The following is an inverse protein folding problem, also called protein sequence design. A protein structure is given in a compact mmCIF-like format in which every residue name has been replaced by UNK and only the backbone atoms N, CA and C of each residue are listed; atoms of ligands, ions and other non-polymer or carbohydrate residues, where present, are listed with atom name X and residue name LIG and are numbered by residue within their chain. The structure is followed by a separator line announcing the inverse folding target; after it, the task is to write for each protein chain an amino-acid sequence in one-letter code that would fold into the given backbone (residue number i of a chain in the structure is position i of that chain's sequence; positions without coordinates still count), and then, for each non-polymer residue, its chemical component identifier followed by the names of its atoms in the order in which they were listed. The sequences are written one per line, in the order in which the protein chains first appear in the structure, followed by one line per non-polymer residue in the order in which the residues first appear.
data_IF_475053965532
#
_entry.id   IF_475053965532
#
_cell.length_a   1.000
_cell.length_b   1.000
_cell.length_c   1.000
_cell.angle_alpha   90.00
_cell.angle_beta   90.00
_cell.angle_gamma   90.00
#
_symmetry.space_group_name_H-M   'P 1'
#
loop_
_entity.id
_entity.type
_entity.pdbx_description
1 polymer ?
#
# COMPACT_ATOMS: atom_id res chain seq x y z
N UNK A 1 -12.14 -16.35 16.43
CA UNK A 1 -11.73 -17.91 15.73
C UNK A 1 -10.73 -17.29 14.29
N UNK A 2 -9.87 -17.45 14.10
CA UNK A 2 -9.33 -16.38 13.09
C UNK A 2 -9.73 -17.55 11.68
N UNK A 3 -10.32 -16.77 11.35
CA UNK A 3 -10.88 -17.16 9.90
C UNK A 3 -9.92 -16.81 8.59
N UNK A 4 -9.37 -17.83 7.73
CA UNK A 4 -8.45 -17.96 6.89
C UNK A 4 -9.29 -18.18 5.12
N UNK A 5 -9.18 -17.35 4.16
CA UNK A 5 -9.79 -18.27 3.24
C UNK A 5 -8.52 -18.27 1.81
N UNK A 6 -8.76 -18.73 0.88
CA UNK A 6 -7.88 -18.90 -0.31
C UNK A 6 -8.83 -18.21 -1.53
N UNK A 7 -8.32 -16.84 -1.76
CA UNK A 7 -8.66 -16.61 -3.35
C UNK A 7 -8.25 -16.25 -4.49
N UNK A 8 -8.55 -17.44 -5.06
CA UNK A 8 -7.50 -17.81 -6.50
C UNK A 8 -7.20 -16.54 -7.37
N UNK A 9 -8.93 -15.81 -7.35
CA UNK A 9 -8.79 -14.58 -8.43
C UNK A 9 -8.01 -13.34 -7.49
N UNK A 10 -8.42 -13.19 -6.54
CA UNK A 10 -8.07 -11.78 -5.64
C UNK A 10 -6.52 -12.42 -5.45
N UNK A 11 -5.94 -13.42 -5.32
CA UNK A 11 -4.59 -13.13 -5.30
C UNK A 11 -3.14 -13.07 -6.56
N UNK A 12 -4.39 -12.74 -7.54
CA UNK A 12 -3.66 -12.09 -8.56
C UNK A 12 -3.61 -10.57 -8.39
N UNK A 13 -3.99 -9.82 -7.32
CA UNK A 13 -4.18 -8.23 -8.14
C UNK A 13 -2.58 -8.03 -7.23
N UNK A 14 -1.94 -7.17 -7.57
CA UNK A 14 -0.07 -7.18 -6.99
C UNK A 14 -0.24 -5.96 -5.77
N UNK A 15 0.53 -5.72 -5.52
CA UNK A 15 0.51 -5.10 -4.13
C UNK A 15 0.78 -3.45 -5.15
N UNK A 16 0.10 -2.41 -4.22
CA UNK A 16 0.77 -0.93 -4.14
C UNK A 16 0.34 -0.29 -3.32
N UNK A 17 1.48 0.70 -2.05
CA UNK A 17 1.15 1.28 -1.43
C UNK A 17 0.01 2.88 -1.51
N UNK A 18 -0.45 3.14 -2.94
CA UNK A 18 -0.78 3.75 -3.22
C UNK A 18 -1.94 3.04 -4.21
N UNK A 19 -2.97 2.36 -3.72
CA UNK A 19 -3.44 1.26 -4.41
C UNK A 19 -4.67 1.75 -5.42
N UNK A 20 -5.80 1.61 -5.89
CA UNK A 20 -6.07 1.82 -7.41
C UNK A 20 -8.07 1.01 -6.88
N UNK A 21 -7.75 -0.48 -6.04
CA UNK A 21 -8.28 -1.01 -5.49
C UNK A 21 -8.53 -0.95 -3.46
N UNK A 22 -9.74 -1.17 -3.15
CA UNK A 22 -10.10 -1.33 -1.78
C UNK A 22 -10.67 -2.84 -1.90
N UNK A 23 -10.43 -3.79 -0.53
CA UNK A 23 -11.05 -5.06 -0.48
C UNK A 23 -12.11 -4.64 0.93
N UNK A 24 -12.78 -5.76 0.88
CA UNK A 24 -13.63 -6.09 2.09
C UNK A 24 -14.65 -7.79 1.85
N UNK A 25 -14.98 -8.15 2.70
CA UNK A 25 -15.49 -9.26 2.88
C UNK A 25 -17.29 -8.96 2.81
N UNK A 26 -18.26 -8.87 1.73
CA UNK A 26 -19.82 -9.25 1.49
C UNK A 26 -20.14 -10.20 2.52
N UNK A 27 -21.61 -9.90 3.00
CA UNK A 27 -22.06 -10.35 4.07
C UNK A 27 -22.21 -11.65 3.83
N UNK A 28 -22.29 -12.42 2.51
CA UNK A 28 -22.13 -13.90 2.30
C UNK A 28 -20.75 -14.16 1.77
N UNK A 29 -19.93 -13.23 2.54
CA UNK A 29 -18.55 -14.14 2.70
C UNK A 29 -17.26 -14.30 1.42
N UNK A 30 -18.24 -13.61 0.23
CA UNK A 30 -17.16 -13.08 -0.65
C UNK A 30 -16.41 -11.90 -0.55
N UNK A 31 -15.04 -12.37 -1.46
CA UNK A 31 -14.30 -11.17 -1.56
C UNK A 31 -14.43 -10.16 -2.24
N UNK A 32 -14.62 -9.11 -1.99
CA UNK A 32 -14.89 -8.07 -2.92
C UNK A 32 -13.74 -6.94 -3.29
N UNK A 33 -13.25 -6.35 -4.17
CA UNK A 33 -12.97 -5.57 -4.73
C UNK A 33 -13.27 -4.22 -5.33
N UNK A 34 -13.31 -3.19 -4.23
CA UNK A 34 -14.03 -1.60 -5.09
C UNK A 34 -12.61 -0.85 -5.18
N UNK A 35 -13.46 -0.29 -7.04
CA UNK A 35 -12.29 1.07 -6.93
C UNK A 35 -12.36 1.82 -6.35
N UNK A 36 -11.18 2.67 -5.86
CA UNK A 36 -11.14 3.68 -5.20
C UNK A 36 -10.61 4.85 -5.70
N UNK A 37 -10.47 4.73 -7.42
CA UNK A 37 -9.96 5.89 -8.21
C UNK A 37 -10.42 5.30 -9.47
N UNK A 38 -11.00 6.48 -10.76
CA UNK A 38 -10.46 5.89 -11.59
C UNK A 38 -9.53 5.43 -12.32
N UNK A 39 -10.38 3.97 -13.31
CA UNK A 39 -9.37 3.25 -13.83
C UNK A 39 -9.77 2.83 -15.34
N UNK A 40 -8.38 2.88 -16.07
CA UNK A 40 -8.86 2.87 -17.59
C UNK A 40 -8.90 1.50 -17.74
N UNK A 41 -8.81 0.94 -19.47
CA UNK A 41 -8.57 -0.31 -20.09
C UNK A 41 -6.59 -0.54 -19.69
N UNK A 42 -6.29 -1.52 -19.31
CA UNK A 42 -5.19 -1.82 -19.39
C UNK A 42 -4.34 -1.19 -18.23
N UNK A 43 -4.96 -0.58 -17.02
CA UNK A 43 -4.55 -1.01 -15.68
C UNK A 43 -4.17 -1.63 -14.88
N UNK A 44 -3.42 -1.89 -14.28
CA UNK A 44 -2.95 -2.89 -12.99
C UNK A 44 -4.03 -2.49 -12.03
N UNK A 45 -4.69 -3.57 -11.76
CA UNK A 45 -5.47 -3.56 -10.67
C UNK A 45 -4.29 -4.08 -9.60
N UNK A 46 -4.63 -2.95 -8.02
CA UNK A 46 -3.98 -3.37 -7.05
C UNK A 46 -4.67 -3.51 -5.38
N UNK A 47 -3.86 -3.73 -4.42
CA UNK A 47 -4.73 -3.11 -3.37
C UNK A 47 -3.20 -3.18 -2.42
N UNK A 48 -3.73 -2.83 -1.05
CA UNK A 48 -2.33 -2.87 -0.38
C UNK A 48 -2.46 -4.56 0.26
N UNK A 49 -1.14 -4.75 0.79
CA UNK A 49 -0.76 -5.97 1.40
C UNK A 49 -0.47 -5.70 3.01
N UNK A 50 0.06 -4.56 3.11
CA UNK A 50 0.07 -3.65 4.35
C UNK A 50 -1.19 -3.81 5.13
N UNK A 51 -2.15 -3.71 4.45
CA UNK A 51 -3.67 -3.37 5.11
C UNK A 51 -3.94 -2.25 4.59
N UNK A 52 -5.23 -1.21 5.50
CA UNK A 52 -5.76 -0.61 4.74
C UNK A 52 -5.54 0.84 6.13
N UNK A 53 -5.96 1.97 6.16
CA UNK A 53 -5.82 2.77 6.76
C UNK A 53 -4.59 3.47 7.39
N UNK A 54 -4.43 3.16 8.95
CA UNK A 54 -3.32 3.72 9.66
C UNK A 54 -1.95 2.43 9.04
N UNK A 55 -2.56 1.38 8.53
CA UNK A 55 -0.99 0.80 8.43
C UNK A 55 -0.35 1.06 7.54
N UNK A 56 -0.85 1.89 6.66
CA UNK A 56 -0.66 2.85 5.28
C UNK A 56 0.04 4.01 5.55
N UNK A 57 -0.29 4.64 7.59
CA UNK A 57 0.53 6.19 7.49
C UNK A 57 1.59 5.84 8.36
N UNK A 58 2.94 4.82 7.48
CA UNK A 58 4.01 4.66 8.44
C UNK A 58 5.12 4.74 6.96
N UNK A 59 6.26 4.96 7.34
CA UNK A 59 7.24 5.51 6.61
C UNK A 59 7.54 4.80 5.35
N UNK A 60 8.22 4.72 3.89
CA UNK A 60 8.20 3.89 2.92
C UNK A 60 9.28 2.85 3.65
N UNK A 61 9.95 2.67 4.65
CA UNK A 61 11.01 2.03 4.63
C UNK A 61 10.00 0.59 5.75
N UNK A 62 9.56 1.40 6.99
CA UNK A 62 8.47 0.50 7.65
C UNK A 62 7.80 -0.50 6.86
N UNK A 63 7.06 0.18 5.15
CA UNK A 63 6.18 -0.61 4.33
C UNK A 63 7.09 -1.48 4.04
N UNK A 64 7.87 -1.38 3.36
CA UNK A 64 9.14 -2.33 2.55
C UNK A 64 9.71 -3.04 3.53
N UNK A 65 9.49 -3.19 5.20
CA UNK A 65 9.81 -3.89 6.04
C UNK A 65 8.43 -5.25 6.30
N UNK A 66 7.35 -4.99 6.55
CA UNK A 66 6.50 -5.39 6.27
C UNK A 66 6.22 -6.37 5.01
N UNK A 67 6.86 -6.01 3.83
CA UNK A 67 6.39 -6.90 2.61
C UNK A 67 7.53 -7.95 2.63
N UNK A 68 8.53 -7.88 3.56
CA UNK A 68 9.87 -8.47 3.37
C UNK A 68 9.70 -9.99 2.95
N UNK A 69 8.88 -10.54 3.54
CA UNK A 69 8.34 -11.70 3.25
C UNK A 69 8.01 -12.30 2.36
N UNK A 70 7.67 -11.82 1.68
CA UNK A 70 6.54 -11.30 0.14
C UNK A 70 8.22 -11.39 -1.06
N UNK A 71 9.13 -11.48 -0.62
CA UNK A 71 10.34 -11.48 -1.50
C UNK A 71 10.07 -10.46 -2.77
N UNK A 72 9.77 -9.55 -2.45
CA UNK A 72 9.89 -8.05 -3.95
C UNK A 72 10.19 -6.89 -3.06
N UNK A 73 10.55 -5.85 -3.47
CA UNK A 73 11.05 -4.62 -3.25
C UNK A 73 9.95 -3.52 -3.65
N UNK A 74 8.94 -2.95 -2.76
CA UNK A 74 8.06 -2.10 -3.62
C UNK A 74 8.39 -1.19 -4.25
N UNK A 75 8.20 -0.65 -5.33
CA UNK A 75 8.25 0.33 -6.03
C UNK A 75 6.93 1.36 -6.72
N UNK A 76 6.31 1.05 -5.95
CA UNK A 76 4.81 1.70 -6.21
C UNK A 76 5.41 3.09 -6.00
N UNK A 77 4.24 4.34 -6.83
CA UNK A 77 4.75 6.04 -6.81
C UNK A 77 4.64 6.59 -5.51
N UNK A 78 4.20 6.00 -4.03
CA UNK A 78 4.32 6.01 -3.37
C UNK A 78 5.77 6.12 -2.19
N UNK A 79 6.40 4.62 -2.84
CA UNK A 79 7.89 3.87 -2.41
C UNK A 79 8.83 4.68 -3.16
N UNK A 80 8.46 5.62 -4.28
CA UNK A 80 9.43 5.85 -4.96
C UNK A 80 9.49 7.59 -5.28
N UNK A 81 8.17 8.33 -4.92
CA UNK A 81 7.92 9.37 -4.15
C UNK A 81 8.79 10.01 -2.54
N UNK A 82 8.67 11.11 -2.29
CA UNK A 82 8.95 11.53 -0.85
C UNK A 82 8.32 10.67 0.05
N UNK A 83 9.18 10.48 1.03
CA UNK A 83 8.31 9.84 2.20
C UNK A 83 7.51 10.71 3.30
N UNK A 84 6.47 10.85 3.18
CA UNK A 84 6.05 12.14 3.68
C UNK A 84 5.42 11.83 4.91
N UNK A 85 6.03 10.45 5.77
CA UNK A 85 5.81 9.68 7.09
C UNK A 85 6.73 10.00 8.07
N UNK A 86 7.70 10.63 7.31
CA UNK A 86 9.46 10.45 7.87
C UNK A 86 9.64 12.12 7.85
N UNK A 87 8.77 12.74 8.36
CA UNK A 87 9.77 14.52 8.23
C UNK A 87 10.67 14.44 9.29
N UNK A 88 11.91 15.79 8.26
CA UNK A 88 13.11 15.84 9.09
C UNK A 88 13.43 17.23 9.41
N UNK A 89 13.79 17.79 10.30
CA UNK A 89 14.21 18.95 10.14
C UNK A 89 15.88 19.16 9.01
N UNK A 90 16.48 19.94 8.65
CA UNK A 90 17.66 20.27 7.90
C UNK A 90 18.20 20.76 8.87
N UNK A 91 19.62 19.71 9.05
CA UNK A 91 20.48 19.86 9.79
C UNK A 91 21.69 20.94 9.67
N UNK A 92 21.55 21.82 8.11
CA UNK A 92 22.08 22.78 7.69
C UNK A 92 21.61 24.09 7.77
N UNK A 93 20.36 24.04 7.45
CA UNK A 93 19.54 25.50 7.14
C UNK A 93 18.08 25.46 8.20
N UNK A 94 18.45 24.39 9.21
CA UNK A 94 16.74 24.42 10.29
C UNK A 94 16.11 24.08 9.55
N UNK A 95 15.25 24.40 7.97
CA UNK A 95 14.52 24.12 7.44
C UNK A 95 13.28 22.87 8.32
N UNK A 96 11.65 23.25 8.58
CA UNK A 96 11.01 22.45 9.55
C UNK A 96 10.49 21.07 8.33
N UNK A 97 10.53 21.04 7.28
CA UNK A 97 10.22 19.85 6.54
C UNK A 97 10.84 19.48 5.50
N UNK A 98 11.74 18.59 5.50
CA UNK A 98 12.81 17.59 4.13
C UNK A 98 11.85 16.81 4.71
N UNK A 99 11.87 16.14 3.20
CA UNK A 99 11.13 14.90 3.07
C UNK A 99 12.40 13.88 2.65
N UNK A 100 12.70 13.06 3.01
CA UNK A 100 13.79 11.73 2.33
C UNK A 100 12.85 11.26 1.54
N UNK A 101 13.98 10.35 0.08
CA UNK A 101 13.59 9.90 -0.76
C UNK A 101 12.87 8.01 -0.38
#
# INVERSE_FOLDING_TARGET
ADLTGLFVLGSKFSHSCAPNCSWSFGEDGCLEYRAVRPIAPGDLLTFSYVGNGMNLLVSTLERRRRLGSLWFVCRCSRCLGPDLARQMRCPGCGAPRCLPC
#
